data_IF_882834142250
#
_entry.id   IF_882834142250
#
_cell.length_a   1.000
_cell.length_b   1.000
_cell.length_c   1.000
_cell.angle_alpha   90.00
_cell.angle_beta   90.00
_cell.angle_gamma   90.00
#
_symmetry.space_group_name_H-M   'P 1'
#
loop_
_entity.id
_entity.type
_entity.pdbx_description
1 polymer ?
#
# COMPACT_ATOMS: atom_id res chain seq x y z
N UNK A 1 -19.52 91.21 -33.69
CA UNK A 1 -19.29 90.10 -35.00
C UNK A 1 -19.46 88.74 -34.78
N UNK A 2 -20.04 87.83 -35.57
CA UNK A 2 -20.60 86.53 -35.77
C UNK A 2 -19.35 85.53 -35.23
N UNK A 3 -17.93 85.70 -35.73
CA UNK A 3 -16.82 85.27 -35.76
C UNK A 3 -16.65 85.31 -33.74
N UNK A 4 -16.87 86.12 -32.78
CA UNK A 4 -16.67 85.73 -31.09
C UNK A 4 -17.88 84.99 -31.15
N UNK A 5 -19.23 85.18 -31.45
CA UNK A 5 -19.98 84.11 -31.35
C UNK A 5 -19.82 82.53 -31.71
N UNK A 6 -19.19 82.49 -32.87
CA UNK A 6 -19.12 80.77 -33.05
C UNK A 6 -17.49 80.60 -32.16
N UNK A 7 -16.74 81.40 -32.05
CA UNK A 7 -15.81 81.15 -30.54
C UNK A 7 -15.82 80.87 -29.44
N UNK A 8 -17.63 81.66 -28.77
CA UNK A 8 -18.24 81.67 -27.75
C UNK A 8 -18.96 80.13 -27.64
N UNK A 9 -19.30 79.72 -28.85
CA UNK A 9 -20.30 78.27 -28.82
C UNK A 9 -18.71 77.29 -28.91
N UNK A 10 -17.84 77.12 -29.68
CA UNK A 10 -16.95 76.14 -29.64
C UNK A 10 -16.64 76.04 -27.88
N UNK A 11 -15.92 77.21 -27.55
CA UNK A 11 -15.47 76.97 -25.83
C UNK A 11 -16.69 76.47 -25.15
N UNK A 12 -17.54 77.02 -25.73
CA UNK A 12 -18.89 76.39 -24.53
C UNK A 12 -19.29 74.49 -24.64
N UNK A 13 -19.26 74.22 -26.44
CA UNK A 13 -19.23 72.73 -26.82
C UNK A 13 -17.94 72.16 -25.87
N UNK A 14 -16.40 72.54 -26.27
CA UNK A 14 -15.34 71.93 -25.77
C UNK A 14 -15.84 71.75 -24.09
N UNK A 15 -15.70 72.91 -23.05
CA UNK A 15 -16.30 72.71 -21.58
C UNK A 15 -17.26 71.58 -21.36
N UNK A 16 -18.43 71.28 -22.34
CA UNK A 16 -19.57 70.57 -22.22
C UNK A 16 -18.94 68.97 -22.08
N UNK A 17 -17.92 68.88 -23.27
CA UNK A 17 -17.40 67.10 -23.87
C UNK A 17 -16.63 67.53 -22.65
N UNK A 18 -16.11 68.05 -22.35
CA UNK A 18 -14.65 67.87 -21.08
C UNK A 18 -15.36 67.55 -19.70
N UNK A 19 -16.37 68.01 -19.51
CA UNK A 19 -17.28 67.87 -18.17
C UNK A 19 -17.99 66.50 -18.32
N UNK A 20 -17.93 65.56 -19.63
CA UNK A 20 -18.83 64.85 -19.58
C UNK A 20 -17.78 63.57 -19.64
N UNK A 21 -16.55 63.65 -20.35
CA UNK A 21 -15.28 63.40 -20.35
C UNK A 21 -14.58 62.91 -18.28
N UNK A 22 -15.02 64.11 -17.99
CA UNK A 22 -14.53 63.90 -16.29
C UNK A 22 -15.74 63.56 -15.44
N UNK A 23 -16.78 63.06 -15.70
CA UNK A 23 -17.95 62.64 -15.30
C UNK A 23 -17.70 60.73 -15.32
N UNK A 24 -17.93 60.34 -16.58
CA UNK A 24 -17.17 59.71 -17.45
C UNK A 24 -16.37 58.99 -16.24
N UNK A 25 -15.05 59.51 -16.28
CA UNK A 25 -13.90 59.20 -15.29
C UNK A 25 -14.63 58.95 -13.81
N UNK A 26 -14.87 59.96 -13.46
CA UNK A 26 -15.28 59.68 -11.56
C UNK A 26 -16.23 58.66 -11.67
N UNK A 27 -17.09 58.13 -12.71
CA UNK A 27 -17.64 57.22 -12.84
C UNK A 27 -17.30 55.86 -12.41
N UNK A 28 -16.00 55.51 -13.67
CA UNK A 28 -15.00 54.79 -13.94
C UNK A 28 -14.27 54.61 -12.44
N UNK A 29 -13.92 55.57 -11.91
CA UNK A 29 -13.43 55.71 -10.41
C UNK A 29 -14.09 54.96 -9.55
N UNK A 30 -15.56 55.96 -9.17
CA UNK A 30 -16.18 55.01 -7.80
C UNK A 30 -16.35 53.57 -8.14
N UNK A 31 -16.59 53.08 -9.47
CA UNK A 31 -16.76 51.62 -9.57
C UNK A 31 -15.72 50.62 -9.16
N UNK A 32 -14.32 51.11 -9.77
CA UNK A 32 -13.11 50.49 -9.61
C UNK A 32 -13.05 50.67 -7.26
N UNK A 33 -13.26 51.91 -7.22
CA UNK A 33 -12.91 51.52 -5.19
C UNK A 33 -14.74 50.78 -4.83
N UNK A 34 -15.69 50.43 -5.41
CA UNK A 34 -17.16 49.93 -5.43
C UNK A 34 -16.20 47.91 -5.27
N UNK A 35 -15.77 47.78 -6.42
CA UNK A 35 -15.06 46.27 -6.70
C UNK A 35 -14.06 46.18 -5.83
N UNK A 36 -13.48 47.25 -5.42
CA UNK A 36 -12.25 47.10 -4.08
C UNK A 36 -13.02 46.63 -3.00
N UNK A 37 -13.75 47.77 -2.32
CA UNK A 37 -14.55 47.77 -0.84
C UNK A 37 -15.46 46.25 -1.15
N UNK A 38 -15.91 45.43 -2.36
CA UNK A 38 -16.37 44.31 -2.46
C UNK A 38 -15.24 43.50 -2.58
N UNK A 39 -14.79 42.99 -2.73
CA UNK A 39 -13.54 42.31 -2.61
C UNK A 39 -12.67 41.96 -1.09
N UNK A 40 -12.39 43.16 -0.70
CA UNK A 40 -12.20 43.51 0.73
C UNK A 40 -13.06 42.73 1.93
N UNK A 41 -14.54 43.09 1.41
CA UNK A 41 -14.89 42.64 2.49
C UNK A 41 -15.64 40.86 2.24
N UNK A 42 -15.46 40.30 1.03
CA UNK A 42 -15.23 39.21 0.92
C UNK A 42 -14.14 38.69 1.32
N UNK A 43 -13.15 38.92 1.23
CA UNK A 43 -11.48 38.56 2.16
C UNK A 43 -11.74 38.39 3.09
N UNK A 44 -12.66 38.96 4.17
CA UNK A 44 -12.95 38.92 5.62
C UNK A 44 -13.42 37.42 6.29
N UNK A 45 -13.83 36.45 4.97
CA UNK A 45 -14.32 35.37 5.17
C UNK A 45 -13.66 34.22 4.44
N UNK A 46 -12.30 34.14 4.99
CA UNK A 46 -11.84 32.78 4.36
C UNK A 46 -12.53 31.13 4.51
N UNK A 47 -12.74 30.95 3.05
CA UNK A 47 -12.97 29.25 2.85
C UNK A 47 -12.52 28.61 2.80
N UNK A 48 -12.24 27.57 3.34
CA UNK A 48 -11.65 26.54 2.45
C UNK A 48 -11.74 26.37 1.31
N UNK A 49 -11.17 26.35 0.04
CA UNK A 49 -10.93 25.56 -1.60
C UNK A 49 -11.71 24.00 -1.61
N UNK A 50 -11.26 23.36 -0.33
CA UNK A 50 -12.00 21.68 -0.93
C UNK A 50 -12.10 21.22 0.67
N UNK A 51 -12.75 20.16 0.47
CA UNK A 51 -12.72 19.72 1.78
C UNK A 51 -11.38 18.74 2.37
N UNK A 52 -11.49 19.43 3.48
CA UNK A 52 -10.15 19.40 4.54
C UNK A 52 -10.16 18.95 6.15
N UNK A 53 -8.86 18.19 6.29
CA UNK A 53 -8.97 18.40 8.10
C UNK A 53 -7.53 19.63 8.28
N UNK A 54 -7.90 20.15 9.40
CA UNK A 54 -7.24 21.31 9.12
C UNK A 54 -6.04 20.77 10.43
N UNK A 55 -4.87 21.27 10.75
CA UNK A 55 -3.41 20.89 11.11
C UNK A 55 -3.39 22.18 11.82
N UNK A 56 -2.08 22.02 12.78
CA UNK A 56 -1.50 23.80 12.90
C UNK A 56 -2.10 24.97 12.99
N UNK A 57 -3.81 24.85 13.54
CA UNK A 57 -4.86 26.03 13.65
C UNK A 57 -3.98 26.76 14.78
N UNK A 58 -3.40 28.34 14.31
CA UNK A 58 -3.34 29.27 15.18
C UNK A 58 -4.15 30.08 15.75
N UNK A 59 -5.95 30.07 15.02
CA UNK A 59 -6.83 31.49 15.14
C UNK A 59 -6.87 31.20 16.78
N UNK A 60 -7.56 31.89 17.32
CA UNK A 60 -8.39 31.66 18.48
C UNK A 60 -9.44 33.63 18.22
N UNK A 61 -10.24 33.13 18.69
CA UNK A 61 -11.51 34.63 18.48
C UNK A 61 -11.39 35.55 19.02
N UNK A 62 -11.50 36.81 18.56
CA UNK A 62 -11.09 38.08 18.75
C UNK A 62 -9.49 38.22 18.58
N UNK A 63 -8.72 36.89 17.78
CA UNK A 63 -7.23 37.91 17.84
C UNK A 63 -6.94 38.51 16.45
N UNK A 64 -6.36 39.41 16.35
CA UNK A 64 -5.84 40.44 15.34
C UNK A 64 -5.45 39.02 14.66
N UNK A 65 -5.19 39.38 13.26
CA UNK A 65 -4.82 38.27 11.93
C UNK A 65 -4.40 39.61 11.32
N UNK A 66 -2.32 39.41 10.92
CA UNK A 66 -2.10 39.64 10.14
C UNK A 66 -1.98 39.22 8.56
N UNK A 67 -2.05 40.37 7.21
CA UNK A 67 -1.79 39.76 5.87
C UNK A 67 -0.76 39.13 6.05
N UNK A 68 -1.09 37.88 5.04
CA UNK A 68 -0.15 36.74 4.52
C UNK A 68 0.83 35.67 5.91
N UNK A 69 -0.29 35.94 7.35
CA UNK A 69 -0.29 34.79 8.05
C UNK A 69 -0.60 33.87 7.98
N UNK A 70 -0.16 32.37 8.34
CA UNK A 70 -0.38 31.16 8.17
C UNK A 70 -1.28 30.91 9.31
N UNK A 71 -2.76 30.72 9.32
CA UNK A 71 -3.67 30.50 10.07
C UNK A 71 -4.11 28.79 10.32
N UNK A 72 -3.75 27.98 9.12
CA UNK A 72 -3.79 26.63 9.76
C UNK A 72 -3.16 26.32 8.09
N UNK A 73 -3.20 24.88 8.43
CA UNK A 73 -3.13 23.59 7.00
C UNK A 73 -4.32 23.13 6.93
N UNK A 74 -4.34 22.80 5.22
CA UNK A 74 -5.65 22.34 5.25
C UNK A 74 -4.54 20.76 4.70
N UNK A 75 -5.12 20.04 4.76
CA UNK A 75 -4.68 18.31 4.95
C UNK A 75 -6.06 17.52 4.24
N UNK A 76 -5.45 17.18 2.68
CA UNK A 76 -6.79 16.69 1.92
C UNK A 76 -6.05 14.97 2.45
N UNK A 77 -7.83 14.51 3.09
CA UNK A 77 -7.32 13.10 3.31
C UNK A 77 -7.21 11.82 2.14
N UNK A 78 -8.41 12.64 1.36
CA UNK A 78 -7.78 12.06 -0.18
C UNK A 78 -7.30 11.68 -0.82
N UNK A 79 -5.56 12.53 -0.44
CA UNK A 79 -4.70 12.61 -1.47
C UNK A 79 -3.15 12.69 -0.97
N UNK A 80 -3.30 11.60 -0.25
CA UNK A 80 -2.11 11.24 0.27
C UNK A 80 -0.85 10.62 -0.52
N UNK A 81 0.11 10.98 -0.04
CA UNK A 81 1.28 10.35 -0.51
C UNK A 81 2.16 9.81 0.47
N UNK A 82 2.65 8.70 0.06
CA UNK A 82 3.78 7.78 0.74
C UNK A 82 4.99 8.31 0.48
N UNK A 83 6.30 8.81 1.14
CA UNK A 83 7.86 8.67 0.22
C UNK A 83 8.38 7.49 0.65
N UNK A 84 9.50 7.10 0.36
CA UNK A 84 10.24 5.85 0.59
C UNK A 84 11.22 5.53 -0.45
N UNK A 85 12.85 5.42 0.19
CA UNK A 85 13.69 5.35 0.03
C UNK A 85 13.97 3.44 -0.99
N UNK A 86 14.53 3.74 -2.35
CA UNK A 86 14.74 2.29 -2.81
C UNK A 86 16.54 3.08 -3.14
N UNK A 87 17.19 1.53 -3.55
CA UNK A 87 18.72 1.31 -4.02
C UNK A 87 18.81 1.60 -5.25
N UNK A 88 19.97 2.35 -5.81
CA UNK A 88 19.67 2.50 -7.65
C UNK A 88 19.12 1.42 -7.81
N UNK A 89 19.78 -0.38 -7.66
CA UNK A 89 19.27 -1.19 -7.94
C UNK A 89 18.04 -1.95 -8.61
N UNK A 90 17.24 -1.48 -7.06
CA UNK A 90 16.06 -1.26 -6.77
C UNK A 90 15.11 -0.60 -8.26
N UNK A 91 15.53 0.44 -7.94
CA UNK A 91 14.71 2.13 -8.98
C UNK A 91 15.49 1.43 -10.82
N UNK A 92 16.75 0.63 -11.22
CA UNK A 92 16.77 0.47 -12.25
C UNK A 92 15.65 -0.47 -12.57
N UNK A 93 14.91 -1.29 -11.98
CA UNK A 93 14.27 -2.38 -11.72
C UNK A 93 12.58 -1.98 -12.27
N UNK A 94 12.04 -0.23 -11.51
CA UNK A 94 11.31 0.29 -12.15
C UNK A 94 11.19 1.38 -13.16
N UNK A 95 12.17 0.72 -13.81
CA UNK A 95 12.11 1.90 -15.25
C UNK A 95 11.51 0.77 -16.46
N UNK A 96 10.97 1.85 -17.69
CA UNK A 96 10.89 0.53 -18.84
C UNK A 96 11.68 1.21 -19.85
N UNK A 97 11.58 0.62 -20.93
CA UNK A 97 12.77 0.44 -22.12
C UNK A 97 13.29 1.85 -22.22
N UNK A 98 12.37 2.95 -22.41
CA UNK A 98 12.73 4.38 -22.59
C UNK A 98 13.29 5.13 -21.61
N UNK A 99 13.31 4.02 -20.53
CA UNK A 99 14.40 4.63 -18.64
C UNK A 99 13.31 5.30 -18.18
N UNK A 100 12.01 5.34 -18.57
CA UNK A 100 11.32 6.37 -17.82
C UNK A 100 10.37 5.46 -16.28
N UNK A 101 9.93 6.29 -15.30
CA UNK A 101 9.83 5.56 -13.64
C UNK A 101 8.06 5.12 -14.26
N UNK A 102 8.11 3.88 -14.43
CA UNK A 102 6.69 2.90 -14.53
C UNK A 102 5.71 3.55 -13.27
N UNK A 103 4.54 3.35 -13.51
CA UNK A 103 3.07 3.75 -12.50
C UNK A 103 2.60 2.17 -11.60
N UNK A 104 4.22 1.60 -11.25
CA UNK A 104 3.93 0.86 -10.63
C UNK A 104 3.06 0.50 -9.47
N UNK A 105 2.19 -0.13 -8.86
CA UNK A 105 0.94 -0.51 -8.07
C UNK A 105 1.96 -0.63 -6.52
N UNK A 106 1.75 -0.11 -5.53
CA UNK A 106 1.99 -0.11 -4.29
C UNK A 106 0.60 -0.08 -2.92
N UNK A 107 1.57 -0.94 -2.17
CA UNK A 107 0.61 -1.41 -0.67
C UNK A 107 1.52 -0.57 0.44
N UNK A 108 0.64 0.15 0.91
CA UNK A 108 0.95 0.97 1.88
C UNK A 108 0.33 0.04 3.51
N UNK A 109 1.09 -0.27 4.23
CA UNK A 109 0.97 -1.07 5.60
C UNK A 109 1.24 -0.32 6.88
N UNK A 110 0.22 0.28 7.41
CA UNK A 110 0.75 1.03 9.05
C UNK A 110 0.49 -0.52 10.04
N UNK A 111 1.57 -1.08 10.46
CA UNK A 111 1.10 -1.68 11.55
C UNK A 111 1.05 -1.13 12.73
N UNK A 112 -0.31 -1.40 13.77
CA UNK A 112 -1.03 -0.69 14.42
C UNK A 112 -1.57 -2.01 15.34
N UNK A 113 -0.05 -2.82 15.85
CA UNK A 113 -0.52 -3.95 16.79
C UNK A 113 -2.00 -4.77 17.11
N UNK A 114 -2.29 -5.23 16.07
CA UNK A 114 -3.44 -5.86 15.80
C UNK A 114 -4.97 -5.18 15.44
N UNK A 115 -4.46 -4.37 14.52
CA UNK A 115 -5.14 -4.06 13.79
C UNK A 115 -4.39 -2.84 12.04
N UNK A 116 -3.70 -3.71 11.52
CA UNK A 116 -2.98 -3.15 9.97
C UNK A 116 -3.41 -2.30 9.74
N UNK A 117 -3.35 -1.43 8.71
CA UNK A 117 -3.93 -0.49 7.87
C UNK A 117 -3.46 -1.02 6.92
N UNK A 118 -3.99 -0.83 5.70
CA UNK A 118 -3.63 -0.78 4.52
C UNK A 118 -4.24 -0.16 3.33
N UNK A 119 -3.53 0.72 3.08
CA UNK A 119 -3.81 1.68 1.28
C UNK A 119 -3.26 0.92 0.85
N UNK A 120 -4.24 0.70 -0.54
CA UNK A 120 -3.56 0.79 -2.12
C UNK A 120 -3.00 2.60 -2.59
N UNK A 121 -2.20 1.68 -3.79
CA UNK A 121 -1.68 3.19 -4.92
C UNK A 121 -0.81 2.81 -6.10
N UNK A 122 0.21 3.94 -6.17
CA UNK A 122 0.12 3.91 -7.19
C UNK A 122 2.07 4.78 -7.69
N UNK A 123 3.06 4.69 -7.89
CA UNK A 123 3.98 5.08 -7.94
C UNK A 123 3.85 6.35 -8.95
N UNK A 124 4.01 7.51 -7.98
CA UNK A 124 3.47 8.81 -8.22
C UNK A 124 4.61 9.34 -9.34
N UNK A 125 6.08 9.61 -8.60
CA UNK A 125 7.12 9.84 -9.29
C UNK A 125 8.27 10.24 -8.47
N UNK A 126 9.33 10.13 -8.65
CA UNK A 126 10.83 10.65 -8.20
C UNK A 126 11.05 11.78 -7.84
N UNK A 127 12.03 11.93 -6.94
CA UNK A 127 12.88 13.01 -5.99
C UNK A 127 13.98 13.75 -7.50
N UNK A 128 13.85 14.81 -7.61
CA UNK A 128 14.42 15.32 -8.77
C UNK A 128 16.09 15.38 -8.55
N UNK A 129 16.40 15.07 -7.10
CA UNK A 129 17.74 14.78 -7.19
C UNK A 129 17.68 13.76 -5.86
N UNK A 130 19.03 13.03 -5.97
CA UNK A 130 19.50 12.16 -4.78
C UNK A 130 19.42 13.01 -3.39
N UNK A 131 18.93 12.88 -2.45
CA UNK A 131 18.61 14.41 -1.15
C UNK A 131 20.23 14.16 -0.99
N UNK A 132 21.07 15.30 -0.12
CA UNK A 132 22.32 15.82 0.22
C UNK A 132 22.49 14.55 1.22
N UNK A 133 23.95 13.87 0.77
CA UNK A 133 24.39 12.98 1.74
C UNK A 133 23.70 11.58 1.41
N UNK A 134 23.34 11.25 1.28
CA UNK A 134 22.36 10.28 0.81
C UNK A 134 22.33 9.14 0.19
N UNK A 135 22.81 7.53 0.00
CA UNK A 135 22.38 6.79 -1.01
C UNK A 135 21.26 6.42 -1.29
N UNK A 136 21.22 5.87 -2.66
CA UNK A 136 19.35 5.21 -3.41
C UNK A 136 18.62 6.66 -4.00
N UNK A 137 17.49 6.45 -3.90
CA UNK A 137 16.25 7.27 -4.93
C UNK A 137 15.05 7.47 -3.99
N UNK A 138 14.52 8.56 -3.68
CA UNK A 138 13.18 8.69 -3.17
C UNK A 138 11.90 8.59 -4.14
N UNK A 139 11.38 7.76 -3.39
CA UNK A 139 10.23 7.85 -4.80
C UNK A 139 9.33 8.28 -3.85
N UNK A 140 8.43 8.87 -5.22
CA UNK A 140 6.35 9.15 -4.10
C UNK A 140 5.84 8.24 -4.48
N UNK A 141 4.84 7.04 -4.07
CA UNK A 141 3.46 7.03 -4.15
C UNK A 141 2.58 7.80 -3.52
N UNK A 142 1.17 7.88 -4.76
CA UNK A 142 -0.04 8.32 -4.63
C UNK A 142 -0.96 6.88 -4.00
N UNK A 143 -1.58 7.47 -2.87
CA UNK A 143 -2.48 6.86 -2.15
C UNK A 143 -4.17 7.21 -2.74
N UNK A 144 -4.93 5.57 -2.76
CA UNK A 144 -5.89 6.08 -4.00
C UNK A 144 -7.17 6.10 -2.95
N UNK A 145 -7.22 5.69 -1.63
CA UNK A 145 -8.15 5.47 -0.56
C UNK A 145 -6.86 5.02 0.52
N UNK A 146 -6.62 5.92 1.84
CA UNK A 146 -6.16 5.39 2.60
C UNK A 146 -6.96 5.82 3.81
N UNK A 147 -7.89 5.35 4.07
CA UNK A 147 -8.76 5.36 5.42
C UNK A 147 -8.20 5.25 6.87
N UNK A 148 -7.87 5.85 7.51
CA UNK A 148 -7.32 6.39 8.91
C UNK A 148 -5.60 6.50 8.93
N UNK A 149 -5.09 6.67 7.83
CA UNK A 149 -3.92 7.29 7.41
C UNK A 149 -3.51 8.67 7.96
N UNK A 150 -3.01 9.05 8.51
CA UNK A 150 -2.92 10.56 8.45
C UNK A 150 -1.22 11.10 7.83
N UNK A 151 -0.65 12.05 7.81
CA UNK A 151 0.95 12.55 7.85
C UNK A 151 1.49 12.30 8.52
N UNK A 152 2.93 11.76 8.45
CA UNK A 152 3.88 11.67 9.44
C UNK A 152 3.71 9.95 9.89
N UNK A 153 2.30 9.29 9.54
CA UNK A 153 2.82 7.94 9.68
C UNK A 153 3.74 7.05 8.67
N UNK A 154 4.58 6.65 9.69
CA UNK A 154 5.74 5.38 9.29
C UNK A 154 4.79 3.94 8.75
N UNK A 155 5.25 3.50 7.56
CA UNK A 155 4.69 2.85 7.05
C UNK A 155 5.33 1.59 6.13
N UNK A 156 5.37 0.60 6.08
CA UNK A 156 5.80 -0.44 4.92
C UNK A 156 5.07 -0.33 3.96
N UNK A 157 6.27 -0.11 2.54
CA UNK A 157 5.56 -0.32 1.32
C UNK A 157 5.72 -1.46 0.94
N UNK A 158 4.89 -2.14 0.06
CA UNK A 158 5.15 -3.02 -0.79
C UNK A 158 4.94 -2.54 -2.21
N UNK A 159 5.72 -3.05 -3.47
CA UNK A 159 5.96 -2.22 -4.68
C UNK A 159 5.80 -3.58 -5.50
N UNK A 160 4.54 -3.69 -6.59
CA UNK A 160 3.97 -4.97 -7.10
C UNK A 160 5.59 -4.04 -8.37
N UNK A 161 6.87 -5.16 -8.93
CA UNK A 161 7.15 -4.92 -9.71
C UNK A 161 7.19 -5.42 -11.12
N UNK A 162 7.25 -5.18 -12.28
CA UNK A 162 6.70 -6.24 -13.71
C UNK A 162 7.32 -7.06 -13.41
N UNK A 163 6.46 -8.54 -13.86
CA UNK A 163 6.77 -9.84 -14.08
C UNK A 163 7.56 -10.16 -14.77
N UNK A 164 8.59 -10.84 -14.33
CA UNK A 164 10.20 -11.44 -15.16
C UNK A 164 9.90 -12.35 -15.93
N UNK A 165 9.85 -12.44 -17.06
CA UNK A 165 9.63 -13.67 -17.70
C UNK A 165 11.17 -14.70 -17.65
N UNK A 166 10.92 -16.10 -18.31
CA UNK A 166 11.76 -17.06 -18.18
C UNK A 166 12.64 -17.36 -16.79
N UNK A 167 12.32 -17.39 -15.88
CA UNK A 167 12.96 -17.64 -14.83
C UNK A 167 12.33 -18.55 -13.96
N UNK A 168 13.17 -19.03 -13.29
CA UNK A 168 13.13 -21.03 -12.37
C UNK A 168 13.17 -19.52 -10.92
N UNK A 169 11.60 -19.98 -9.90
CA UNK A 169 11.84 -19.38 -8.47
C UNK A 169 12.49 -20.92 -7.46
N UNK A 170 13.49 -20.37 -7.07
CA UNK A 170 14.73 -21.49 -6.44
C UNK A 170 14.88 -20.90 -4.85
N UNK A 171 15.25 -22.01 -3.79
CA UNK A 171 15.75 -21.83 -2.71
C UNK A 171 16.88 -21.38 -2.94
N UNK A 172 17.78 -20.07 -2.23
CA UNK A 172 18.62 -19.48 -2.31
C UNK A 172 20.23 -20.85 -1.67
N UNK A 173 19.68 -21.94 -1.30
CA UNK A 173 20.32 -23.11 -1.19
C UNK A 173 20.59 -23.71 -2.27
N UNK A 174 19.80 -23.89 -3.54
CA UNK A 174 19.85 -24.45 -4.40
C UNK A 174 20.67 -24.57 -5.84
N UNK A 175 21.36 -22.73 -5.77
CA UNK A 175 22.44 -22.15 -6.38
C UNK A 175 24.33 -22.15 -5.41
N UNK A 176 24.93 -22.54 -6.43
CA UNK A 176 26.33 -22.75 -5.84
C UNK A 176 27.12 -21.23 -6.34
N UNK A 177 28.34 -21.00 -5.51
CA UNK A 177 29.29 -20.46 -5.79
C UNK A 177 29.72 -19.80 -7.07
N UNK A 178 29.28 -21.00 -7.83
CA UNK A 178 30.22 -20.93 -9.42
C UNK A 178 29.21 -20.89 -10.12
N UNK A 179 27.59 -20.54 -10.09
CA UNK A 179 26.42 -20.45 -10.67
C UNK A 179 26.08 -21.44 -12.05
N UNK A 180 25.90 -22.81 -10.95
CA UNK A 180 25.41 -23.40 -11.48
C UNK A 180 24.16 -24.27 -9.98
N UNK A 181 22.89 -25.09 -10.67
CA UNK A 181 22.01 -25.54 -10.33
C UNK A 181 22.35 -27.15 -10.81
N UNK A 182 21.93 -28.12 -9.36
CA UNK A 182 21.98 -29.75 -9.65
C UNK A 182 20.67 -30.01 -9.81
N UNK A 183 20.58 -30.52 -11.63
CA UNK A 183 18.96 -31.27 -11.57
C UNK A 183 18.82 -32.85 -11.74
N UNK A 184 18.16 -32.96 -11.82
CA UNK A 184 17.88 -35.11 -11.87
C UNK A 184 17.61 -35.34 -13.47
N UNK A 185 19.00 -35.93 -13.64
CA UNK A 185 19.27 -35.94 -14.99
C UNK A 185 18.47 -37.80 -15.35
N UNK A 186 18.90 -38.65 -16.44
CA UNK A 186 18.50 -40.27 -16.66
C UNK A 186 19.26 -40.98 -15.24
N UNK A 187 18.27 -41.78 -15.09
CA UNK A 187 18.86 -43.03 -14.40
C UNK A 187 19.22 -42.07 -12.75
N UNK A 188 18.60 -41.43 -12.60
CA UNK A 188 18.55 -40.29 -11.13
C UNK A 188 19.86 -39.77 -10.85
N UNK A 189 20.47 -39.77 -12.29
CA UNK A 189 21.96 -39.06 -11.66
C UNK A 189 21.80 -37.43 -11.76
N UNK A 190 22.53 -37.35 -10.93
CA UNK A 190 22.43 -35.18 -10.68
C UNK A 190 23.42 -34.83 -12.19
N UNK A 191 22.84 -34.04 -13.07
CA UNK A 191 22.97 -33.26 -13.68
C UNK A 191 23.63 -31.33 -13.42
N UNK A 192 24.82 -31.10 -13.75
CA UNK A 192 25.10 -29.60 -13.29
C UNK A 192 24.69 -29.02 -14.35
N UNK A 193 23.54 -27.93 -14.15
CA UNK A 193 23.19 -26.88 -15.34
C UNK A 193 23.82 -25.68 -15.10
N UNK A 194 24.60 -24.94 -15.81
CA UNK A 194 24.80 -23.51 -15.56
C UNK A 194 23.79 -22.50 -16.04
N UNK A 195 23.50 -21.56 -14.59
CA UNK A 195 22.22 -20.91 -14.80
C UNK A 195 23.27 -19.49 -14.14
N UNK A 196 22.28 -18.07 -14.75
CA UNK A 196 22.76 -16.86 -14.55
C UNK A 196 21.62 -16.13 -13.58
N UNK A 197 21.92 -16.05 -12.38
CA UNK A 197 21.24 -15.76 -11.31
C UNK A 197 20.37 -13.91 -11.62
N UNK A 198 19.31 -13.57 -11.85
CA UNK A 198 18.66 -12.88 -12.22
C UNK A 198 18.05 -12.00 -10.71
N UNK A 199 17.73 -12.48 -10.03
CA UNK A 199 17.31 -11.82 -8.41
C UNK A 199 17.59 -12.88 -7.35
N UNK A 200 17.80 -11.88 -6.63
CA UNK A 200 17.53 -12.82 -4.97
C UNK A 200 16.33 -11.89 -4.01
N UNK A 201 15.26 -13.00 -3.54
CA UNK A 201 13.99 -11.83 -3.00
C UNK A 201 13.58 -12.97 -1.58
N UNK A 202 14.77 -12.41 -0.68
CA UNK A 202 14.68 -12.77 0.95
C UNK A 202 15.31 -14.37 0.57
N UNK A 203 14.31 -15.29 1.11
CA UNK A 203 15.49 -17.15 0.72
C UNK A 203 15.17 -16.84 -0.46
N UNK A 204 15.03 -17.16 -1.66
CA UNK A 204 14.47 -17.21 -2.55
C UNK A 204 15.72 -16.58 -3.57
N UNK A 205 15.53 -17.65 -5.23
CA UNK A 205 16.13 -16.70 -6.47
C UNK A 205 15.49 -17.22 -7.73
N UNK A 206 15.67 -15.88 -8.27
CA UNK A 206 15.19 -16.06 -9.64
C UNK A 206 15.99 -16.54 -10.48
N UNK A 207 16.42 -17.54 -11.09
CA UNK A 207 17.40 -17.69 -11.74
C UNK A 207 16.70 -18.21 -13.03
N UNK A 208 17.48 -18.14 -14.35
CA UNK A 208 17.63 -18.14 -15.73
C UNK A 208 18.66 -19.02 -16.27
N UNK A 209 18.28 -19.68 -17.03
CA UNK A 209 19.25 -20.95 -17.58
C UNK A 209 18.44 -22.16 -18.85
N UNK A 210 19.00 -22.48 -19.36
CA UNK A 210 18.50 -23.45 -20.58
C UNK A 210 18.87 -24.69 -20.07
N UNK A 211 17.41 -25.33 -20.37
CA UNK A 211 16.74 -26.90 -19.39
C UNK A 211 16.64 -27.20 -18.08
N UNK A 212 16.17 -25.66 -17.21
CA UNK A 212 15.76 -25.79 -16.14
C UNK A 212 13.97 -26.36 -16.30
N UNK A 213 13.46 -25.70 -17.05
CA UNK A 213 12.19 -25.79 -17.40
C UNK A 213 11.24 -27.50 -17.30
N UNK A 214 10.38 -27.70 -16.15
CA UNK A 214 10.15 -29.23 -16.54
C UNK A 214 11.31 -30.26 -15.56
N UNK A 215 11.99 -29.80 -15.03
CA UNK A 215 13.18 -30.47 -14.73
C UNK A 215 13.32 -30.50 -13.17
N UNK A 216 13.18 -31.73 -12.03
CA UNK A 216 13.69 -31.15 -10.60
C UNK A 216 15.28 -30.83 -10.58
N UNK A 217 14.69 -30.40 -9.70
CA UNK A 217 15.94 -29.21 -8.89
C UNK A 217 15.96 -29.79 -7.78
N UNK A 218 17.55 -30.03 -7.53
CA UNK A 218 17.90 -30.23 -5.92
C UNK A 218 18.26 -28.28 -5.01
N UNK A 219 16.91 -28.95 -3.88
CA UNK A 219 16.93 -27.40 -3.12
C UNK A 219 17.86 -27.82 -2.03
N UNK A 220 18.23 -28.76 -1.03
CA UNK A 220 18.83 -28.90 -0.54
C UNK A 220 20.47 -29.60 -0.53
N UNK A 221 21.24 -28.85 -0.96
CA UNK A 221 22.51 -29.33 -1.48
C UNK A 221 23.44 -29.32 -0.19
N UNK A 222 24.18 -30.26 -0.20
CA UNK A 222 25.54 -30.87 0.91
C UNK A 222 26.44 -30.92 -0.32
N UNK A 223 27.58 -30.50 0.26
CA UNK A 223 28.77 -30.30 -0.34
C UNK A 223 29.21 -31.77 -1.01
N UNK A 224 28.73 -32.77 -0.64
CA UNK A 224 28.77 -34.18 -1.17
C UNK A 224 28.23 -34.05 -2.32
N UNK A 225 27.36 -33.81 -2.46
CA UNK A 225 25.96 -33.55 -4.11
C UNK A 225 26.94 -32.92 -5.09
N UNK A 226 27.19 -33.85 -6.33
CA UNK A 226 28.13 -33.32 -7.52
C UNK A 226 27.71 -33.77 -8.78
N UNK A 227 27.71 -33.00 -9.83
CA UNK A 227 27.37 -34.06 -11.32
C UNK A 227 27.83 -35.64 -11.05
N UNK A 228 26.87 -36.34 -11.86
CA UNK A 228 26.76 -38.20 -11.77
C UNK A 228 26.86 -38.61 -10.81
N UNK A 229 26.63 -38.24 -9.67
CA UNK A 229 25.97 -39.46 -8.61
C UNK A 229 24.09 -39.32 -8.63
N UNK A 230 24.17 -40.71 -8.20
CA UNK A 230 23.19 -41.05 -8.40
C UNK A 230 22.21 -41.21 -7.15
N UNK A 231 21.50 -40.21 -7.36
CA UNK A 231 20.23 -40.31 -5.96
C UNK A 231 18.90 -40.74 -5.95
N UNK A 232 18.76 -40.69 -5.22
CA UNK A 232 17.05 -41.28 -4.83
C UNK A 232 16.16 -39.90 -4.41
N UNK A 233 15.36 -38.84 -5.29
CA UNK A 233 14.73 -37.83 -5.48
C UNK A 233 13.90 -38.10 -4.24
N UNK A 234 14.18 -37.08 -2.87
CA UNK A 234 12.75 -36.67 -2.55
C UNK A 234 12.13 -35.73 -2.58
N UNK A 235 10.64 -36.08 -3.15
CA UNK A 235 10.10 -35.17 -2.98
C UNK A 235 9.20 -34.19 -2.35
N UNK A 236 9.79 -33.49 -2.19
CA UNK A 236 8.97 -32.50 -1.48
C UNK A 236 7.31 -32.31 -2.10
N UNK A 237 6.64 -33.09 -2.37
CA UNK A 237 5.37 -32.71 -2.43
C UNK A 237 5.13 -31.62 -1.39
N UNK A 238 4.59 -30.24 -1.85
CA UNK A 238 4.08 -29.78 -1.54
C UNK A 238 2.66 -29.50 -1.20
N UNK A 239 2.52 -31.30 -0.70
CA UNK A 239 1.48 -31.26 -0.09
C UNK A 239 2.22 -30.62 1.61
N UNK A 240 2.72 -29.68 1.72
CA UNK A 240 1.21 -28.87 2.63
C UNK A 240 0.40 -28.83 2.27
N UNK A 241 -0.06 -30.28 3.57
CA UNK A 241 -1.38 -30.76 4.40
C UNK A 241 -1.97 -29.57 4.37
N UNK A 242 -3.00 -28.81 4.18
CA UNK A 242 -3.68 -27.95 4.61
C UNK A 242 -3.96 -28.64 5.88
N UNK A 243 -3.53 -27.33 6.85
CA UNK A 243 -3.32 -27.26 8.60
C UNK A 243 -4.00 -28.33 8.43
N UNK A 244 -4.54 -30.10 9.47
CA UNK A 244 -5.54 -30.81 9.25
C UNK A 244 -6.77 -29.93 9.68
N UNK A 245 -7.59 -29.51 8.35
CA UNK A 245 -9.06 -29.42 8.78
C UNK A 245 -9.82 -29.97 8.88
N UNK A 246 -10.29 -30.50 10.25
CA UNK A 246 -11.25 -30.93 10.56
C UNK A 246 -11.34 -32.31 9.84
N UNK A 247 -10.96 -33.54 10.50
CA UNK A 247 -11.32 -34.81 10.93
C UNK A 247 -12.58 -34.70 11.11
N UNK A 248 -13.86 -35.06 10.60
CA UNK A 248 -15.13 -34.94 11.33
C UNK A 248 -15.01 -36.46 11.42
N UNK A 249 -15.51 -37.19 12.29
CA UNK A 249 -15.52 -38.31 12.92
C UNK A 249 -17.09 -38.35 12.89
N UNK A 250 -17.86 -39.50 12.68
CA UNK A 250 -18.60 -40.08 12.78
C UNK A 250 -19.09 -41.02 14.45
N UNK A 251 -19.39 -40.38 15.33
CA UNK A 251 -18.91 -41.33 16.74
C UNK A 251 -20.13 -42.19 16.70
N UNK A 252 -19.86 -43.38 17.01
CA UNK A 252 -20.94 -44.46 17.47
C UNK A 252 -21.58 -43.63 18.52
N UNK A 253 -23.27 -44.48 19.00
CA UNK A 253 -24.48 -44.01 19.66
C UNK A 253 -23.54 -43.83 21.10
N UNK A 254 -23.12 -45.17 21.29
CA UNK A 254 -22.20 -45.50 22.43
C UNK A 254 -21.32 -44.27 22.94
N UNK A 255 -20.22 -43.94 21.75
CA UNK A 255 -19.50 -42.86 22.46
C UNK A 255 -19.85 -41.53 22.76
N UNK A 256 -21.10 -41.59 21.77
CA UNK A 256 -21.64 -39.87 21.97
C UNK A 256 -22.39 -40.05 23.23
N UNK A 257 -22.50 -40.61 23.73
CA UNK A 257 -23.25 -40.47 25.20
C UNK A 257 -22.38 -40.58 26.50
N UNK A 258 -21.20 -41.26 26.50
CA UNK A 258 -20.11 -40.85 27.33
C UNK A 258 -19.56 -39.35 27.42
N UNK A 259 -19.12 -39.07 26.31
CA UNK A 259 -18.97 -37.67 26.11
C UNK A 259 -20.08 -36.70 26.32
N UNK A 260 -21.01 -37.21 26.14
CA UNK A 260 -22.21 -35.92 26.63
C UNK A 260 -22.50 -35.81 27.94
N UNK A 261 -22.34 -37.14 28.90
CA UNK A 261 -22.41 -37.66 29.93
C UNK A 261 -21.42 -36.96 30.88
N UNK A 262 -20.26 -36.78 30.16
CA UNK A 262 -19.30 -36.37 30.77
C UNK A 262 -19.49 -35.14 30.80
N UNK A 263 -19.64 -33.98 29.88
CA UNK A 263 -19.52 -32.73 29.48
C UNK A 263 -20.55 -32.43 30.67
N UNK A 264 -22.04 -32.88 31.12
CA UNK A 264 -23.04 -32.46 32.29
C UNK A 264 -22.48 -32.82 33.31
N UNK A 265 -21.72 -33.69 33.81
CA UNK A 265 -21.49 -33.60 35.09
C UNK A 265 -20.17 -32.88 35.31
N UNK A 266 -19.63 -32.16 34.54
CA UNK A 266 -18.68 -31.18 34.61
C UNK A 266 -18.80 -30.23 35.67
N UNK A 267 -18.45 -30.13 36.86
CA UNK A 267 -18.50 -28.58 37.79
C UNK A 267 -17.90 -28.04 37.13
N UNK A 268 -16.85 -27.83 36.20
CA UNK A 268 -15.48 -27.01 35.96
C UNK A 268 -15.68 -26.08 34.81
N UNK A 269 -16.98 -26.09 34.17
CA UNK A 269 -17.34 -25.63 33.45
C UNK A 269 -18.07 -24.84 33.15
N UNK A 270 -18.05 -23.62 32.31
CA UNK A 270 -18.91 -22.36 31.92
C UNK A 270 -19.95 -22.78 31.44
N UNK A 271 -21.49 -22.10 31.86
CA UNK A 271 -22.42 -22.72 31.47
C UNK A 271 -22.76 -22.70 29.44
N UNK A 272 -22.53 -21.26 29.15
CA UNK A 272 -22.57 -21.41 27.74
C UNK A 272 -21.27 -21.99 26.99
N UNK A 273 -20.05 -22.37 27.74
CA UNK A 273 -19.19 -23.47 26.72
C UNK A 273 -19.74 -24.83 26.70
N UNK A 274 -20.95 -25.59 27.77
CA UNK A 274 -21.26 -26.38 27.78
C UNK A 274 -22.46 -26.21 26.78
N UNK A 275 -23.67 -25.78 26.98
CA UNK A 275 -24.03 -25.09 26.20
C UNK A 275 -23.87 -25.55 24.53
N UNK A 276 -22.73 -24.75 24.32
CA UNK A 276 -21.83 -24.61 22.67
C UNK A 276 -21.36 -26.24 22.45
N UNK A 277 -20.59 -26.43 23.47
CA UNK A 277 -19.99 -28.11 23.13
C UNK A 277 -21.23 -29.60 23.24
N UNK A 278 -21.88 -29.56 23.57
CA UNK A 278 -23.68 -30.26 23.88
C UNK A 278 -24.27 -30.39 22.13
N UNK A 279 -24.35 -28.84 21.62
CA UNK A 279 -24.59 -28.46 20.40
C UNK A 279 -23.58 -29.04 19.28
N UNK A 280 -22.62 -29.37 19.44
CA UNK A 280 -21.45 -29.88 18.63
C UNK A 280 -21.59 -31.14 18.70
N UNK A 281 -21.25 -31.90 19.63
CA UNK A 281 -21.69 -32.96 20.06
C UNK A 281 -23.07 -34.16 19.58
N UNK A 282 -24.24 -32.75 18.89
CA UNK A 282 -25.47 -33.54 18.81
C UNK A 282 -25.49 -33.71 16.95
N UNK A 283 -24.09 -33.14 16.38
CA UNK A 283 -24.37 -32.86 14.96
C UNK A 283 -23.80 -34.45 14.28
N UNK A 284 -24.04 -34.68 12.98
CA UNK A 284 -23.71 -36.00 12.90
C UNK A 284 -22.26 -36.62 12.58
N UNK A 285 -21.44 -35.09 12.33
CA UNK A 285 -20.18 -35.33 12.30
C UNK A 285 -19.75 -34.39 13.31
N UNK A 286 -18.62 -34.65 13.98
CA UNK A 286 -18.04 -34.29 15.10
C UNK A 286 -16.55 -34.00 14.27
N UNK A 287 -15.56 -32.97 15.06
CA UNK A 287 -13.77 -32.71 15.04
C UNK A 287 -13.69 -33.48 15.69
N UNK A 288 -12.50 -34.55 15.42
CA UNK A 288 -11.54 -35.42 16.26
C UNK A 288 -10.61 -34.51 17.18
N UNK A 289 -10.81 -33.17 17.09
CA UNK A 289 -9.92 -32.28 18.22
C UNK A 289 -10.33 -32.37 19.32
N UNK A 290 -12.12 -32.13 18.96
CA UNK A 290 -13.17 -31.30 20.42
C UNK A 290 -13.08 -32.87 21.17
N UNK A 291 -13.15 -34.18 20.77
CA UNK A 291 -13.38 -35.20 20.83
C UNK A 291 -12.09 -35.96 21.90
N UNK A 292 -10.98 -35.75 21.06
CA UNK A 292 -9.65 -35.92 21.80
C UNK A 292 -9.43 -35.15 23.14
N UNK A 293 -9.90 -33.25 22.71
CA UNK A 293 -9.41 -32.62 24.22
C UNK A 293 -10.75 -33.39 25.32
N UNK A 294 -12.19 -33.58 24.84
CA UNK A 294 -12.97 -34.27 26.35
C UNK A 294 -12.32 -35.44 26.63
N UNK A 295 -12.16 -36.66 25.34
CA UNK A 295 -11.03 -38.15 25.77
C UNK A 295 -10.18 -37.79 27.06
N UNK A 296 -8.99 -36.35 26.47
CA UNK A 296 -8.04 -36.53 27.44
C UNK A 296 -8.40 -36.07 28.92
N UNK A 297 -9.49 -34.98 28.95
CA UNK A 297 -9.92 -34.46 30.45
C UNK A 297 -10.41 -35.61 30.91
N UNK A 298 -10.95 -36.65 30.60
CA UNK A 298 -11.84 -37.85 31.08
C UNK A 298 -10.96 -39.04 31.53
N UNK A 299 -9.39 -39.22 30.62
CA UNK A 299 -8.43 -40.01 30.81
C UNK A 299 -7.15 -39.65 31.89
N UNK A 300 -7.49 -38.81 32.23
CA UNK A 300 -6.40 -38.38 33.56
C UNK A 300 -6.91 -38.50 34.97
#
# INVERSE_FOLDING_TARGET
SARQALLASRLALANAEARVDQAATNLARARIAEEEAQRDLAETTLRAPFGATLSEVTLVEGRLVSANEKLAMLVDPDALEVSFRISTAQYARLLDADGQLIRAPVRAVLDADGADLVAQGQISRDSAGPGEGQSGRVLFARLDKAPGFKPGDFVSVEVEEPPVAEVALLPASALDSAGTVLALGPDNRLEAIAVTLVRRQGNDVLLRGEGLAGRDIVVGRTPLLGPGIRVRPLQDTGAATPAAEDEMLVLSSERRARLVAFVEASTRMPEEVKAQLLSQLTGDKVPAVLVARIESRMGG
#
